data_IF_721761432884
#
_entry.id   IF_721761432884
#
_cell.length_a   1.000
_cell.length_b   1.000
_cell.length_c   1.000
_cell.angle_alpha   90.00
_cell.angle_beta   90.00
_cell.angle_gamma   90.00
#
_symmetry.space_group_name_H-M   'P 1'
#
loop_
_entity.id
_entity.type
_entity.pdbx_description
1 polymer ?
#
# COMPACT_ATOMS: atom_id res chain seq x y z
N UNK A 1 -1.60 31.51 -18.29
CA UNK A 1 -1.66 31.35 -16.96
C UNK A 1 -2.25 29.79 -17.08
N UNK A 2 -0.99 29.23 -17.24
CA UNK A 2 -0.81 27.53 -17.22
C UNK A 2 -1.52 27.12 -15.96
N UNK A 3 -2.82 26.61 -15.84
CA UNK A 3 -3.35 26.13 -14.60
C UNK A 3 -2.42 24.64 -14.39
N UNK A 4 -1.42 24.82 -13.19
CA UNK A 4 -0.68 24.11 -12.40
C UNK A 4 -1.71 22.70 -12.74
N UNK A 5 -1.48 21.71 -13.12
CA UNK A 5 -2.50 20.58 -12.67
C UNK A 5 -2.27 20.46 -11.26
N UNK A 6 -3.60 20.38 -10.82
CA UNK A 6 -3.92 20.04 -9.08
C UNK A 6 -4.08 18.59 -8.98
N UNK A 7 -2.74 17.52 -9.14
CA UNK A 7 -2.54 16.60 -9.44
C UNK A 7 -3.80 15.47 -8.45
N UNK A 8 -4.98 15.33 -8.72
CA UNK A 8 -4.96 13.84 -8.08
C UNK A 8 -4.57 13.06 -7.27
N UNK A 9 -4.52 12.87 -6.13
CA UNK A 9 -3.84 11.85 -5.68
C UNK A 9 -4.27 10.41 -5.84
N UNK A 10 -3.25 9.93 -6.30
CA UNK A 10 -4.05 8.62 -6.72
C UNK A 10 -4.01 7.27 -5.52
N UNK A 11 -5.01 6.30 -5.37
CA UNK A 11 -4.77 5.26 -4.46
C UNK A 11 -3.42 4.87 -4.11
N UNK A 12 -2.51 4.82 -5.05
CA UNK A 12 -1.32 4.34 -4.82
C UNK A 12 -0.52 5.87 -3.99
N UNK A 13 -0.43 6.78 -4.08
CA UNK A 13 0.03 7.65 -3.83
C UNK A 13 -0.36 7.72 -2.24
N UNK A 14 -1.43 8.12 -1.79
CA UNK A 14 -2.37 7.92 -0.64
C UNK A 14 -2.12 6.56 0.15
N UNK A 15 -1.31 5.22 -0.49
CA UNK A 15 -1.44 4.14 0.12
C UNK A 15 0.07 4.10 0.42
N UNK A 16 0.88 4.49 -0.06
CA UNK A 16 2.63 4.76 -0.48
C UNK A 16 2.67 5.74 1.17
N UNK A 17 1.58 7.01 1.21
CA UNK A 17 1.89 8.12 2.47
C UNK A 17 1.56 6.92 3.73
N UNK A 18 0.40 6.43 3.45
CA UNK A 18 -0.23 6.04 4.82
C UNK A 18 0.76 5.10 5.48
N UNK A 19 1.45 3.74 4.24
CA UNK A 19 2.32 3.40 5.07
C UNK A 19 3.53 3.87 5.41
N UNK A 20 4.05 5.26 5.01
CA UNK A 20 4.90 5.91 5.18
C UNK A 20 4.96 6.67 6.81
N UNK A 21 3.84 7.17 6.86
CA UNK A 21 3.50 8.05 8.21
C UNK A 21 3.03 7.15 8.90
N UNK A 22 1.70 6.66 8.92
CA UNK A 22 1.03 6.02 10.41
C UNK A 22 2.37 4.80 10.88
N UNK A 23 2.47 5.46 12.52
CA UNK A 23 3.36 4.52 12.86
C UNK A 23 3.06 3.15 13.42
N UNK A 24 1.93 2.26 12.72
CA UNK A 24 1.39 1.16 13.14
C UNK A 24 1.81 0.57 12.22
N UNK A 25 1.30 1.24 10.92
CA UNK A 25 1.74 0.93 9.52
C UNK A 25 3.13 0.68 9.37
N UNK A 26 3.90 1.91 9.73
CA UNK A 26 5.76 1.58 9.69
C UNK A 26 6.36 0.74 10.44
N UNK A 27 6.52 0.58 11.59
CA UNK A 27 6.40 -0.88 12.32
C UNK A 27 6.23 -1.52 12.06
N UNK A 28 5.18 -2.23 11.43
CA UNK A 28 5.24 -3.52 10.92
C UNK A 28 6.18 -3.67 9.81
N UNK A 29 6.58 -2.50 8.70
CA UNK A 29 7.29 -3.51 7.44
C UNK A 29 9.03 -3.26 8.08
N UNK A 30 8.54 -2.18 8.88
CA UNK A 30 10.44 -1.60 9.84
C UNK A 30 11.07 -3.17 10.47
N UNK A 31 10.15 -3.78 10.68
CA UNK A 31 10.36 -5.31 11.96
C UNK A 31 10.99 -6.13 11.24
N UNK A 32 10.72 -6.25 9.69
CA UNK A 32 10.88 -7.36 8.88
C UNK A 32 11.76 -6.69 7.97
N UNK A 33 12.77 -5.38 7.76
CA UNK A 33 13.24 -4.77 6.79
C UNK A 33 15.17 -4.82 7.34
N UNK A 34 15.34 -6.04 6.69
CA UNK A 34 17.12 -6.04 6.83
C UNK A 34 17.75 -4.67 7.13
N UNK A 35 17.54 -3.54 5.88
CA UNK A 35 17.80 -2.63 5.85
C UNK A 35 16.72 -1.18 5.74
N UNK A 36 16.83 -0.55 6.98
CA UNK A 36 15.73 0.65 6.65
C UNK A 36 17.13 1.93 6.08
N UNK A 37 16.04 2.80 4.89
CA UNK A 37 16.44 4.37 5.03
C UNK A 37 15.18 5.33 4.98
N UNK A 38 15.72 6.67 6.17
CA UNK A 38 14.71 7.20 6.58
C UNK A 38 13.96 7.94 5.49
N UNK A 39 12.63 7.77 5.14
CA UNK A 39 11.36 8.45 4.22
C UNK A 39 11.54 7.38 3.25
N UNK A 40 11.91 6.12 2.92
CA UNK A 40 11.83 5.33 2.00
C UNK A 40 10.96 4.21 2.52
N UNK A 41 10.19 3.61 1.49
CA UNK A 41 9.37 2.71 1.72
C UNK A 41 10.34 1.05 1.24
N UNK A 42 10.96 0.09 2.15
CA UNK A 42 10.83 -1.17 1.72
C UNK A 42 10.01 -2.02 1.25
N UNK A 43 9.60 -2.28 -0.16
CA UNK A 43 8.77 -3.01 -0.78
C UNK A 43 8.87 -4.42 -0.83
N UNK A 44 10.38 -4.90 0.29
CA UNK A 44 10.43 -6.52 0.17
C UNK A 44 9.95 -6.27 1.59
N UNK A 45 10.07 -5.58 2.55
CA UNK A 45 9.89 -5.76 3.68
C UNK A 45 8.13 -5.73 3.87
N UNK A 46 7.38 -4.89 3.31
CA UNK A 46 6.01 -4.43 2.99
C UNK A 46 5.60 -5.97 2.46
N UNK A 47 6.40 -6.64 1.58
CA UNK A 47 5.61 -8.06 1.03
C UNK A 47 5.49 -8.94 1.48
N UNK A 48 7.07 -8.40 3.12
CA UNK A 48 6.72 -10.09 3.78
C UNK A 48 5.43 -9.69 4.49
N UNK A 49 5.09 -8.26 4.86
CA UNK A 49 3.66 -8.23 5.97
C UNK A 49 3.04 -8.86 5.13
N UNK A 50 2.71 -8.27 3.93
CA UNK A 50 1.41 -9.25 2.87
C UNK A 50 1.95 -10.86 3.43
N UNK A 51 2.88 -11.44 2.71
CA UNK A 51 3.02 -12.60 3.26
C UNK A 51 2.56 -13.08 4.38
N UNK A 52 3.39 -12.92 5.77
CA UNK A 52 2.82 -13.04 7.07
C UNK A 52 1.29 -13.42 7.24
N UNK A 53 0.97 -12.00 6.75
CA UNK A 53 -0.92 -12.09 6.78
C UNK A 53 -1.53 -13.08 6.34
N UNK A 54 -1.07 -13.65 5.18
CA UNK A 54 -1.93 -14.67 4.06
C UNK A 54 -1.59 -15.81 4.80
N UNK A 55 -0.28 -15.77 4.85
CA UNK A 55 0.32 -17.08 5.95
C UNK A 55 -1.12 -17.42 7.01
N UNK A 56 -0.79 -16.69 8.14
CA UNK A 56 -1.87 -16.72 9.55
C UNK A 56 -3.30 -16.71 9.20
N UNK A 57 -3.83 -16.38 7.98
CA UNK A 57 -5.12 -16.31 7.41
C UNK A 57 -5.47 -18.10 6.50
N UNK A 58 -4.32 -18.42 6.37
CA UNK A 58 -4.73 -19.78 5.13
C UNK A 58 -4.94 -19.28 3.86
N UNK A 59 -5.11 -18.23 3.67
CA UNK A 59 -5.15 -17.81 2.40
C UNK A 59 -4.02 -18.51 1.14
N UNK A 60 -2.63 -18.90 2.10
CA UNK A 60 -1.18 -18.94 0.93
C UNK A 60 -0.76 -19.98 1.90
N UNK A 61 -0.40 -20.94 1.25
CA UNK A 61 0.67 -22.03 1.81
C UNK A 61 2.08 -21.61 3.21
N UNK A 62 2.12 -21.63 3.96
CA UNK A 62 3.20 -21.23 5.06
C UNK A 62 4.56 -22.06 4.20
N UNK A 63 4.38 -22.59 3.46
CA UNK A 63 5.78 -23.57 3.04
C UNK A 63 5.72 -22.94 1.57
N UNK A 64 5.57 -22.05 1.09
CA UNK A 64 5.85 -21.08 -0.21
C UNK A 64 6.63 -20.17 0.14
N UNK A 65 8.22 -20.52 0.25
CA UNK A 65 8.97 -19.49 0.24
C UNK A 65 9.47 -18.66 -0.82
N UNK A 66 8.66 -18.58 -2.12
CA UNK A 66 8.24 -17.69 -3.33
C UNK A 66 7.54 -17.14 -3.26
N UNK A 67 6.09 -17.02 -1.87
CA UNK A 67 5.44 -16.07 -1.99
C UNK A 67 5.83 -14.49 -1.69
N UNK A 68 6.79 -14.29 -0.61
CA UNK A 68 7.50 -12.60 -0.88
C UNK A 68 7.94 -12.13 -2.05
N UNK A 69 8.86 -13.09 -2.89
CA UNK A 69 9.43 -12.60 -3.86
C UNK A 69 7.96 -12.23 -4.72
N UNK A 70 7.07 -12.96 -4.95
CA UNK A 70 6.23 -12.27 -5.92
C UNK A 70 5.17 -11.46 -5.55
N UNK A 71 4.52 -11.46 -4.11
CA UNK A 71 3.95 -10.58 -3.72
C UNK A 71 4.63 -8.77 -4.01
N UNK A 72 6.36 -8.90 -4.04
CA UNK A 72 7.12 -7.80 -4.45
C UNK A 72 7.08 -7.38 -5.39
N UNK A 73 6.57 -7.68 -6.22
CA UNK A 73 6.77 -7.50 -7.52
C UNK A 73 4.90 -7.07 -7.73
N UNK A 74 4.25 -7.60 -7.04
CA UNK A 74 2.75 -7.10 -7.02
C UNK A 74 2.69 -5.83 -5.93
N UNK A 75 3.75 -5.77 -4.52
CA UNK A 75 3.39 -4.18 -4.22
C UNK A 75 4.26 -3.31 -5.39
N UNK A 76 5.13 -3.70 -5.83
CA UNK A 76 5.57 -2.38 -7.06
C UNK A 76 4.43 -1.96 -7.59
N UNK A 77 3.44 -2.84 -8.03
CA UNK A 77 2.77 -2.71 -8.98
C UNK A 77 1.77 -1.13 -8.89
N UNK A 78 1.37 -2.00 -7.31
CA UNK A 78 0.42 -1.62 -6.54
C UNK A 78 0.63 -0.58 -6.08
N UNK A 79 2.40 0.07 -5.54
CA UNK A 79 2.63 1.27 -5.37
C UNK A 79 2.72 2.25 -6.28
N UNK A 80 2.90 1.62 -7.72
CA UNK A 80 3.17 2.61 -8.92
C UNK A 80 1.53 3.74 -8.89
N UNK A 81 2.14 4.77 -8.97
CA UNK A 81 1.32 6.12 -9.54
C UNK A 81 0.23 5.80 -10.57
N UNK A 82 1.76 5.08 -11.65
CA UNK A 82 0.95 4.82 -13.20
C UNK A 82 -0.41 3.56 -13.55
N UNK A 83 -0.07 2.55 -12.31
CA UNK A 83 -0.99 1.09 -12.25
C UNK A 83 -2.02 1.62 -11.15
N UNK A 84 -1.50 1.69 -9.86
CA UNK A 84 -2.33 1.10 -8.64
C UNK A 84 -2.56 -0.04 -8.31
N UNK A 85 -2.97 -0.22 -7.64
CA UNK A 85 -3.01 -1.13 -6.44
C UNK A 85 -4.86 -2.06 -7.13
N UNK A 86 -4.62 -3.33 -7.55
CA UNK A 86 -5.78 -4.06 -7.79
C UNK A 86 -6.77 -3.98 -6.77
N UNK A 87 -7.92 -3.86 -7.12
CA UNK A 87 -9.20 -4.18 -5.85
C UNK A 87 -8.62 -5.44 -4.86
N UNK A 88 -8.06 -6.51 -5.38
CA UNK A 88 -8.43 -7.54 -4.09
C UNK A 88 -6.70 -7.18 -3.64
N UNK A 89 -5.82 -6.56 -4.35
CA UNK A 89 -4.51 -6.18 -3.94
C UNK A 89 -4.75 -5.05 -2.97
N UNK A 90 -5.63 -4.19 -2.69
CA UNK A 90 -5.90 -3.15 -2.08
C UNK A 90 -6.51 -3.84 -0.76
N UNK A 91 -7.76 -4.58 -0.72
CA UNK A 91 -7.91 -5.38 -0.02
C UNK A 91 -6.95 -6.10 0.90
N UNK A 92 -5.94 -6.30 0.31
CA UNK A 92 -4.97 -7.24 1.06
C UNK A 92 -4.04 -6.41 2.01
N UNK A 93 -3.89 -5.14 1.23
CA UNK A 93 -3.23 -3.49 1.94
C UNK A 93 -3.85 -3.60 3.09
N UNK A 94 -5.19 -3.53 3.17
CA UNK A 94 -6.03 -3.32 4.28
C UNK A 94 -5.65 -4.30 5.47
N UNK A 95 -6.35 -5.33 5.12
CA UNK A 95 -6.38 -5.78 5.97
C UNK A 95 -4.87 -6.63 7.01
N UNK A 96 -3.96 -6.76 6.12
CA UNK A 96 -2.71 -7.20 6.67
C UNK A 96 -2.09 -5.67 6.90
N UNK A 97 -2.46 -4.39 6.99
CA UNK A 97 -1.99 -3.22 7.63
C UNK A 97 -2.87 -2.72 8.87
N UNK A 98 -3.93 -3.24 9.00
CA UNK A 98 -5.19 -2.95 9.77
C UNK A 98 -5.82 -1.43 9.74
N UNK A 99 -5.69 -1.38 8.30
CA UNK A 99 -5.74 0.49 7.80
C UNK A 99 -7.12 0.50 8.45
N UNK A 100 -7.42 1.24 9.05
CA UNK A 100 -8.67 2.13 9.42
C UNK A 100 -9.79 2.61 8.30
N UNK A 101 -11.17 2.56 8.76
CA UNK A 101 -12.19 2.46 7.93
C UNK A 101 -12.14 3.43 7.12
N UNK A 102 -11.89 4.82 7.48
CA UNK A 102 -11.78 6.04 7.34
C UNK A 102 -10.92 6.23 6.41
N UNK A 103 -9.55 5.58 6.57
CA UNK A 103 -8.40 6.09 5.57
C UNK A 103 -8.66 4.62 4.48
N UNK A 104 -9.13 3.69 4.46
CA UNK A 104 -9.81 2.47 3.47
C UNK A 104 -11.06 3.11 2.56
N UNK A 105 -11.83 3.68 3.00
CA UNK A 105 -12.41 4.37 2.26
C UNK A 105 -11.94 5.30 1.30
N UNK A 106 -11.13 6.30 2.22
CA UNK A 106 -10.59 7.77 0.96
C UNK A 106 -9.71 6.47 -0.37
N UNK A 107 -8.88 5.13 0.51
CA UNK A 107 -7.99 4.80 -0.47
C UNK A 107 -9.31 4.13 -1.82
N UNK A 108 -10.39 3.43 -1.49
CA UNK A 108 -11.11 3.45 -2.75
C UNK A 108 -11.96 4.01 -3.43
N UNK A 109 -12.10 5.75 -2.77
CA UNK A 109 -12.56 6.63 -3.77
C UNK A 109 -11.61 7.02 -4.41
N UNK A 110 -10.15 7.05 -3.97
CA UNK A 110 -9.30 7.28 -4.78
C UNK A 110 -8.93 6.13 -6.22
N UNK A 111 -9.35 4.83 -6.01
CA UNK A 111 -8.85 4.02 -6.50
C UNK A 111 -9.95 4.01 -7.52
N UNK A 112 -10.82 4.07 -7.26
CA UNK A 112 -12.23 4.19 -8.22
C UNK A 112 -12.39 5.58 -9.14
N UNK A 113 -12.10 6.41 -8.45
CA UNK A 113 -12.42 7.69 -9.54
C UNK A 113 -10.92 8.72 -10.02
N UNK A 114 -10.14 8.23 -8.65
CA UNK A 114 -8.70 9.04 -8.96
C UNK A 114 -9.11 9.82 -8.20
N UNK A 115 -8.58 10.60 -7.22
CA UNK A 115 -9.05 11.75 -5.96
C UNK A 115 -9.40 12.70 -6.57
N UNK A 116 -10.58 13.05 -6.82
CA UNK A 116 -11.26 14.74 -7.18
C UNK A 116 -10.13 15.05 -6.19
N UNK A 117 -9.68 16.25 -6.78
CA UNK A 117 -8.72 17.46 -5.64
C UNK A 117 -9.73 18.90 -5.32
N UNK A 118 -9.59 18.31 -3.91
CA UNK A 118 -10.77 18.90 -3.33
C UNK A 118 -11.45 20.26 -3.51
N UNK A 119 -12.53 20.48 -3.97
CA UNK A 119 -13.09 21.34 -4.12
C UNK A 119 -12.72 22.62 -2.90
N UNK A 120 -11.83 24.03 -2.72
CA UNK A 120 -12.33 24.88 -2.17
C UNK A 120 -13.42 25.65 -1.37
N UNK A 121 -13.91 25.59 -0.58
CA UNK A 121 -14.99 26.51 -0.53
C UNK A 121 -13.85 27.74 0.27
#
# INVERSE_FOLDING_TARGET
>A
MTAEPMYALTAADLLRDHLLTDVACRRKWQSRAARTRRGTLNQAAVAQVLAEWLWDHGEEQEDDVLLPRRLKDRVSRALSPAEGPSPRTLILFIEAFEIPSPVADELWAAHLNGHPAATAH
#
